data_IF_747058594150
#
_entry.id   IF_747058594150
#
_cell.length_a   1.000
_cell.length_b   1.000
_cell.length_c   1.000
_cell.angle_alpha   90.00
_cell.angle_beta   90.00
_cell.angle_gamma   90.00
#
_symmetry.space_group_name_H-M   'P 1'
#
loop_
_entity.id
_entity.type
_entity.pdbx_description
1 polymer ?
#
# COMPACT_ATOMS: atom_id res chain seq x y z
N UNK A 1 11.75 -14.98 -15.95
CA UNK A 1 11.94 -15.30 -14.96
C UNK A 1 10.94 -16.53 -14.07
N UNK A 2 9.72 -16.55 -15.41
CA UNK A 2 9.55 -18.25 -15.26
C UNK A 2 10.34 -19.14 -14.88
N UNK A 3 10.53 -20.37 -14.61
CA UNK A 3 11.65 -21.07 -14.73
C UNK A 3 12.61 -21.11 -14.21
N UNK A 4 12.83 -19.56 -13.78
CA UNK A 4 14.10 -19.55 -13.00
C UNK A 4 13.48 -19.92 -11.34
N UNK A 5 15.60 -20.41 -10.91
CA UNK A 5 15.69 -20.59 -9.68
C UNK A 5 16.40 -19.52 -9.03
N UNK A 6 15.92 -19.53 -7.71
CA UNK A 6 16.38 -18.07 -7.06
C UNK A 6 17.08 -18.94 -5.57
N UNK A 7 18.38 -19.09 -5.53
CA UNK A 7 19.06 -19.39 -4.11
C UNK A 7 18.57 -18.40 -2.90
N UNK A 8 17.85 -18.84 -2.24
CA UNK A 8 17.19 -17.43 -1.46
C UNK A 8 17.91 -17.91 0.17
N UNK A 9 18.50 -16.99 0.51
CA UNK A 9 18.90 -16.60 1.89
C UNK A 9 18.11 -15.92 3.02
N UNK A 10 18.41 -16.66 4.06
CA UNK A 10 17.23 -15.75 5.44
C UNK A 10 17.93 -14.64 5.61
N UNK A 11 17.41 -13.48 5.73
CA UNK A 11 17.57 -12.41 6.28
C UNK A 11 17.12 -11.52 7.35
N UNK A 12 17.93 -11.15 8.05
CA UNK A 12 17.12 -10.65 9.25
C UNK A 12 17.01 -8.87 9.13
N UNK A 13 15.90 -8.40 8.60
CA UNK A 13 15.96 -7.01 8.29
C UNK A 13 16.71 -6.44 9.49
N UNK A 14 17.46 -5.22 8.55
CA UNK A 14 17.79 -4.38 9.64
C UNK A 14 16.75 -4.11 11.08
N UNK A 15 16.90 -3.77 12.19
CA UNK A 15 16.12 -3.27 13.12
C UNK A 15 15.82 -1.85 12.95
N UNK A 16 14.97 -1.76 12.56
CA UNK A 16 14.34 -0.33 11.85
C UNK A 16 14.33 0.75 13.18
N UNK A 17 14.27 1.92 13.01
CA UNK A 17 13.79 2.51 13.72
C UNK A 17 14.57 3.25 14.70
N UNK A 18 15.85 3.87 15.11
CA UNK A 18 16.43 4.54 15.79
C UNK A 18 16.50 6.42 15.31
N UNK A 19 15.91 6.64 14.51
CA UNK A 19 15.60 7.77 14.43
C UNK A 19 14.37 8.55 14.24
N UNK A 20 14.16 9.89 14.86
CA UNK A 20 13.41 10.61 14.67
C UNK A 20 12.16 11.09 14.12
N UNK A 21 13.14 11.00 12.65
CA UNK A 21 12.67 12.21 11.62
C UNK A 21 11.99 11.37 11.09
N UNK A 22 11.52 9.98 11.10
CA UNK A 22 10.89 9.35 10.57
C UNK A 22 11.59 8.41 9.22
N UNK A 23 13.00 9.11 9.13
CA UNK A 23 14.03 7.86 8.19
C UNK A 23 14.18 6.39 8.93
N UNK A 24 13.65 5.64 7.98
CA UNK A 24 13.11 3.82 8.50
C UNK A 24 14.67 3.33 8.74
N UNK A 25 15.46 4.01 8.04
CA UNK A 25 16.51 3.43 8.56
C UNK A 25 17.71 4.99 8.86
N UNK A 26 18.77 4.63 9.43
CA UNK A 26 19.26 6.48 10.40
C UNK A 26 19.99 7.14 9.16
N UNK A 27 21.37 8.11 9.10
CA UNK A 27 21.47 8.88 8.34
C UNK A 27 22.28 7.62 7.19
N UNK A 28 21.35 7.38 5.70
CA UNK A 28 22.08 6.77 5.05
C UNK A 28 23.20 6.76 4.53
N UNK A 29 24.37 5.53 4.95
CA UNK A 29 25.80 4.90 5.01
C UNK A 29 26.58 5.54 3.28
N UNK A 30 25.17 5.65 2.39
CA UNK A 30 25.18 6.19 1.03
C UNK A 30 25.26 7.73 0.73
N UNK A 31 26.86 7.84 0.33
CA UNK A 31 26.09 10.02 -0.01
C UNK A 31 25.36 9.97 -0.71
N UNK A 32 24.38 10.60 -0.74
CA UNK A 32 23.13 10.66 -1.52
C UNK A 32 23.99 10.96 -2.85
N UNK A 33 23.36 11.20 -3.87
CA UNK A 33 24.17 11.27 -5.30
C UNK A 33 23.95 13.02 -5.22
N UNK A 34 25.62 13.32 -5.17
CA UNK A 34 25.66 14.78 -5.52
C UNK A 34 25.01 14.97 -7.23
N UNK A 35 24.41 14.74 -7.73
CA UNK A 35 23.69 15.35 -9.35
C UNK A 35 23.08 16.55 -8.59
N UNK A 36 24.15 17.25 -8.83
CA UNK A 36 24.20 18.92 -8.11
C UNK A 36 22.85 19.57 -9.05
N UNK A 37 22.75 19.16 -10.60
CA UNK A 37 22.25 20.29 -11.65
C UNK A 37 20.65 19.49 -12.09
N UNK A 38 20.34 19.00 -10.69
CA UNK A 38 18.74 18.55 -10.96
C UNK A 38 17.83 18.05 -12.48
N UNK A 39 18.88 17.66 -12.70
CA UNK A 39 18.15 17.10 -14.62
C UNK A 39 18.78 15.91 -14.57
N UNK A 40 19.26 15.26 -13.69
CA UNK A 40 20.78 14.58 -14.08
C UNK A 40 19.88 13.27 -13.21
N UNK A 41 18.87 12.91 -12.41
CA UNK A 41 18.46 11.40 -11.94
C UNK A 41 18.25 10.34 -13.29
N UNK A 42 19.04 9.32 -12.93
CA UNK A 42 18.40 8.43 -14.24
C UNK A 42 17.23 7.79 -14.39
N UNK A 43 16.34 8.93 -15.01
CA UNK A 43 15.19 8.09 -15.61
C UNK A 43 15.18 7.47 -16.55
N UNK A 44 16.37 6.67 -17.20
CA UNK A 44 16.91 5.42 -17.79
C UNK A 44 17.49 4.14 -16.70
N UNK A 45 16.34 3.04 -16.61
CA UNK A 45 16.85 1.73 -16.40
C UNK A 45 18.54 1.58 -15.81
N UNK A 46 19.02 1.66 -17.15
CA UNK A 46 20.48 1.01 -16.79
C UNK A 46 21.18 2.33 -15.76
N UNK A 47 20.88 3.36 -15.75
CA UNK A 47 21.39 3.74 -14.93
C UNK A 47 20.95 3.91 -12.96
N UNK A 48 19.56 3.43 -13.32
CA UNK A 48 19.49 2.75 -12.31
C UNK A 48 19.68 1.59 -11.75
N UNK A 49 20.18 0.38 -12.69
CA UNK A 49 20.82 -0.84 -12.59
C UNK A 49 22.35 -0.52 -12.24
N UNK A 50 22.53 0.85 -12.90
CA UNK A 50 24.53 0.47 -12.22
C UNK A 50 24.12 1.47 -10.88
N UNK A 51 23.30 2.33 -10.48
CA UNK A 51 22.94 2.77 -9.56
C UNK A 51 22.83 1.65 -8.03
N UNK A 52 22.02 0.72 -8.10
CA UNK A 52 22.05 -0.73 -7.32
C UNK A 52 23.03 -1.58 -7.17
N UNK A 53 23.80 -1.18 -8.33
CA UNK A 53 25.32 -2.41 -7.93
C UNK A 53 25.78 -1.53 -6.92
N UNK A 54 25.89 -0.04 -7.36
CA UNK A 54 26.67 0.76 -6.80
C UNK A 54 26.42 1.14 -5.42
N UNK A 55 25.43 0.81 -4.62
CA UNK A 55 24.51 0.92 -3.68
C UNK A 55 23.98 -0.62 -3.01
N UNK A 56 24.66 -1.38 -2.63
CA UNK A 56 23.91 -2.32 -2.35
C UNK A 56 22.98 -2.29 -1.00
N UNK A 57 22.04 -2.98 -0.65
CA UNK A 57 21.08 -3.13 0.57
C UNK A 57 21.96 -2.67 1.97
N UNK A 58 21.57 -2.06 2.96
CA UNK A 58 22.37 -2.02 4.28
C UNK A 58 22.67 -3.24 4.69
N UNK A 59 23.91 -3.94 4.71
CA UNK A 59 23.90 -4.99 5.50
C UNK A 59 23.36 -5.13 6.94
N UNK A 60 22.66 -5.77 7.38
CA UNK A 60 23.01 -6.04 8.40
C UNK A 60 22.50 -7.26 8.72
N UNK A 61 24.04 -7.74 9.47
CA UNK A 61 24.83 -9.30 9.84
C UNK A 61 24.45 -10.14 8.58
N UNK A 62 25.33 -11.16 9.06
CA UNK A 62 25.93 -12.26 7.50
C UNK A 62 24.33 -13.03 7.51
N UNK A 63 23.96 -13.38 6.18
CA UNK A 63 22.78 -13.85 6.16
C UNK A 63 23.02 -15.50 6.76
N UNK A 64 21.66 -15.71 7.53
CA UNK A 64 21.10 -16.95 7.68
C UNK A 64 21.73 -18.39 7.56
N UNK A 65 22.16 -19.34 8.00
CA UNK A 65 22.77 -20.68 7.60
C UNK A 65 21.65 -21.00 6.80
N UNK A 66 20.67 -20.68 6.49
CA UNK A 66 19.17 -21.56 6.00
C UNK A 66 19.57 -20.94 4.42
N UNK A 67 19.47 -21.84 3.23
CA UNK A 67 19.33 -21.31 1.96
C UNK A 67 18.49 -22.52 1.75
N UNK A 68 17.36 -21.96 0.82
CA UNK A 68 15.99 -22.55 -0.48
C UNK A 68 16.23 -22.24 -1.67
N UNK A 69 15.82 -23.23 -2.47
CA UNK A 69 15.76 -22.68 -3.54
C UNK A 69 13.94 -21.78 -4.10
N UNK A 70 13.88 -21.01 -4.94
CA UNK A 70 12.39 -20.46 -5.44
C UNK A 70 12.57 -20.79 -6.62
N UNK A 71 11.60 -21.72 -7.07
CA UNK A 71 11.18 -21.65 -8.87
C UNK A 71 10.68 -21.04 -8.99
N UNK A 72 10.39 -19.85 -9.71
CA UNK A 72 9.50 -19.27 -10.21
C UNK A 72 8.91 -20.15 -11.16
N UNK A 73 7.24 -19.90 -11.06
CA UNK A 73 6.16 -21.07 -12.18
C UNK A 73 5.52 -19.42 -12.60
N UNK A 74 5.16 -18.72 -11.86
CA UNK A 74 4.42 -17.51 -12.84
C UNK A 74 4.77 -16.12 -12.52
N UNK A 75 4.72 -15.32 -12.94
CA UNK A 75 4.79 -13.66 -12.67
C UNK A 75 3.21 -13.68 -12.55
N UNK A 76 3.03 -12.87 -11.49
CA UNK A 76 1.59 -12.18 -11.55
C UNK A 76 1.90 -10.51 -11.69
N UNK A 77 2.32 -10.34 -11.10
CA UNK A 77 2.94 -8.73 -11.82
C UNK A 77 4.28 -8.26 -11.68
N UNK A 78 4.74 -8.09 -12.70
CA UNK A 78 6.05 -7.95 -13.30
C UNK A 78 6.09 -6.47 -13.89
N UNK A 79 7.69 -6.21 -13.90
CA UNK A 79 7.94 -4.75 -14.49
C UNK A 79 7.35 -4.39 -15.66
N UNK A 80 6.78 -3.75 -15.94
CA UNK A 80 6.52 -3.14 -17.52
C UNK A 80 7.81 -2.22 -18.38
N UNK A 81 7.47 -2.66 -19.38
CA UNK A 81 8.38 -1.81 -20.36
C UNK A 81 7.95 -0.78 -20.44
N UNK A 82 8.81 0.32 -20.00
CA UNK A 82 8.36 1.83 -20.08
C UNK A 82 9.11 1.64 -21.30
N UNK A 83 7.97 1.85 -22.96
CA UNK A 83 8.15 2.06 -23.85
C UNK A 83 7.75 3.88 -22.94
N UNK A 84 8.77 4.56 -22.76
CA UNK A 84 9.46 5.55 -23.34
C UNK A 84 9.62 5.84 -24.98
N UNK A 85 7.77 5.08 -25.91
CA UNK A 85 7.90 5.55 -26.83
C UNK A 85 8.59 7.01 -26.92
N UNK A 86 9.60 7.99 -27.56
CA UNK A 86 9.85 9.09 -28.08
C UNK A 86 8.85 9.58 -29.08
N UNK A 87 7.66 10.55 -27.91
CA UNK A 87 7.09 11.02 -28.91
C UNK A 87 7.55 11.81 -30.01
N UNK A 88 8.31 10.97 -30.98
CA UNK A 88 8.19 11.09 -32.34
C UNK A 88 7.34 12.17 -32.20
N UNK A 89 7.83 13.82 -32.16
CA UNK A 89 6.76 14.83 -32.23
C UNK A 89 6.73 15.03 -34.16
N UNK A 90 5.63 14.11 -34.26
CA UNK A 90 4.91 14.63 -35.73
C UNK A 90 4.15 15.72 -35.18
N UNK A 91 4.80 16.65 -34.02
CA UNK A 91 4.01 17.63 -34.28
C UNK A 91 4.10 18.15 -36.15
N UNK A 92 3.49 18.19 -36.96
CA UNK A 92 3.13 18.50 -37.72
C UNK A 92 3.82 20.27 -38.28
N UNK A 93 4.67 20.49 -38.01
CA UNK A 93 5.53 22.03 -38.47
C UNK A 93 4.83 22.14 -39.44
N UNK A 94 3.42 23.07 -38.63
CA UNK A 94 2.32 24.01 -39.62
C UNK A 94 3.78 25.22 -39.81
N UNK A 95 4.04 25.54 -41.37
CA UNK A 95 5.15 26.03 -41.91
C UNK A 95 5.13 27.46 -41.20
N UNK A 96 5.66 27.87 -39.99
CA UNK A 96 6.29 29.29 -39.78
C UNK A 96 7.39 29.49 -40.33
N UNK A 97 6.87 30.78 -41.28
CA UNK A 97 8.17 31.70 -42.19
C UNK A 97 8.49 31.98 -40.71
N UNK A 98 10.02 31.69 -41.31
CA UNK A 98 11.42 31.82 -40.36
C UNK A 98 11.47 33.71 -40.66
N UNK A 99 11.56 34.65 -39.86
CA UNK A 99 12.25 35.77 -39.91
C UNK A 99 13.35 36.38 -39.49
N UNK A 100 14.34 35.14 -39.57
CA UNK A 100 15.87 35.48 -39.73
C UNK A 100 16.12 35.98 -38.87
N UNK A 101 16.94 35.65 -37.76
CA UNK A 101 18.12 35.78 -37.44
C UNK A 101 18.14 34.81 -35.82
N UNK A 102 18.98 34.49 -35.79
CA UNK A 102 19.70 33.17 -34.69
C UNK A 102 20.86 32.25 -34.55
N UNK A 103 21.87 32.57 -33.78
CA UNK A 103 23.32 31.77 -34.16
C UNK A 103 23.26 30.08 -35.19
N UNK A 104 23.99 29.79 -35.36
CA UNK A 104 24.17 28.75 -35.53
C UNK A 104 25.36 27.92 -34.58
N UNK A 105 24.43 27.45 -33.51
CA UNK A 105 25.12 26.50 -32.30
C UNK A 105 25.85 25.38 -33.37
N UNK A 106 27.49 25.26 -33.51
CA UNK A 106 27.96 24.25 -34.12
C UNK A 106 28.45 23.06 -33.16
N UNK A 107 27.58 22.35 -33.61
CA UNK A 107 27.66 20.91 -32.51
C UNK A 107 29.31 19.85 -32.45
N UNK A 108 29.64 20.14 -31.48
CA UNK A 108 30.82 19.31 -31.21
C UNK A 108 30.96 17.41 -31.64
N UNK A 109 31.47 17.56 -32.93
CA UNK A 109 31.33 15.87 -33.44
C UNK A 109 32.51 14.96 -32.57
N UNK A 110 33.04 15.18 -31.96
CA UNK A 110 33.56 14.32 -31.10
C UNK A 110 32.84 14.51 -29.28
N UNK A 111 32.12 14.40 -29.28
CA UNK A 111 31.26 14.40 -27.60
C UNK A 111 30.80 12.71 -27.67
N UNK A 112 31.95 12.20 -27.48
CA UNK A 112 31.92 10.37 -26.96
C UNK A 112 30.64 10.38 -26.13
N UNK A 113 29.17 10.62 -26.57
CA UNK A 113 28.38 9.93 -25.61
C UNK A 113 28.72 8.34 -25.45
N UNK A 114 29.12 7.66 -24.18
CA UNK A 114 29.34 5.73 -24.27
C UNK A 114 27.98 5.24 -25.03
N UNK A 115 28.27 4.27 -25.70
CA UNK A 115 27.08 3.88 -26.61
C UNK A 115 25.87 3.40 -26.02
N UNK A 116 24.43 3.64 -26.46
CA UNK A 116 23.18 3.65 -25.74
C UNK A 116 23.42 1.82 -25.55
N UNK A 117 23.55 1.20 -24.49
CA UNK A 117 22.75 -0.11 -24.36
C UNK A 117 21.66 -0.47 -25.06
N UNK A 118 22.19 -2.00 -25.49
CA UNK A 118 20.45 -2.77 -26.27
C UNK A 118 19.72 -3.23 -25.49
N UNK A 119 18.80 -2.52 -25.36
CA UNK A 119 17.33 -3.34 -24.42
C UNK A 119 17.49 -5.25 -24.57
N UNK A 120 17.96 -5.49 -25.83
CA UNK A 120 18.07 -6.48 -26.47
C UNK A 120 18.91 -7.79 -25.43
N UNK A 121 19.92 -7.07 -24.64
CA UNK A 121 21.21 -7.70 -24.17
C UNK A 121 20.75 -8.60 -22.47
N UNK A 122 19.39 -7.89 -21.95
CA UNK A 122 18.56 -8.69 -21.06
C UNK A 122 17.71 -9.94 -20.94
N UNK A 123 18.12 -10.94 -20.07
CA UNK A 123 17.22 -12.34 -20.58
C UNK A 123 15.73 -11.78 -20.71
N UNK A 124 15.45 -11.69 -21.72
CA UNK A 124 14.03 -11.43 -21.99
C UNK A 124 12.41 -12.16 -21.09
N UNK A 125 12.16 -10.45 -20.86
CA UNK A 125 10.97 -10.68 -20.62
C UNK A 125 9.50 -10.88 -21.21
N UNK A 126 9.94 -12.27 -21.91
CA UNK A 126 8.66 -12.11 -22.73
C UNK A 126 7.15 -12.41 -22.68
N UNK A 127 6.11 -11.84 -22.63
CA UNK A 127 5.13 -12.13 -22.80
C UNK A 127 4.75 -13.35 -22.88
N UNK A 128 3.87 -14.66 -22.57
CA UNK A 128 3.46 -15.61 -23.35
C UNK A 128 1.85 -15.52 -23.08
N UNK A 129 0.94 -14.78 -22.42
CA UNK A 129 -0.23 -14.98 -22.57
C UNK A 129 -0.73 -13.31 -22.97
N UNK A 130 -1.46 -12.82 -23.55
CA UNK A 130 -1.75 -11.56 -23.99
C UNK A 130 -3.36 -11.18 -22.84
N UNK A 131 -3.58 -11.82 -22.42
CA UNK A 131 -5.33 -12.09 -22.51
C UNK A 131 -4.62 -11.93 -20.56
N UNK A 132 -3.55 -12.03 -19.68
CA UNK A 132 -3.63 -11.61 -18.18
C UNK A 132 -3.34 -10.10 -18.22
N UNK A 133 -4.70 -9.66 -17.66
CA UNK A 133 -4.95 -8.04 -17.69
C UNK A 133 -4.03 -7.82 -16.62
N UNK A 134 -3.19 -7.21 -16.84
CA UNK A 134 -1.96 -6.22 -16.27
C UNK A 134 -1.84 -5.28 -16.72
N UNK A 135 -2.26 -4.02 -16.22
CA UNK A 135 -2.84 -2.76 -17.04
C UNK A 135 -2.16 -2.06 -17.80
N UNK A 136 -2.23 -0.56 -18.63
CA UNK A 136 -1.16 -0.17 -19.31
C UNK A 136 -0.48 1.10 -18.77
N UNK A 137 -0.49 0.92 -17.46
CA UNK A 137 0.34 2.16 -16.44
C UNK A 137 1.86 1.91 -15.83
N UNK A 138 2.93 2.63 -16.06
CA UNK A 138 3.99 1.92 -15.41
C UNK A 138 4.12 1.57 -13.37
N UNK A 139 4.08 0.07 -13.70
CA UNK A 139 3.64 -0.62 -12.16
C UNK A 139 5.16 -0.02 -11.47
N UNK A 140 4.61 0.89 -10.37
CA UNK A 140 5.84 1.55 -9.14
C UNK A 140 5.58 0.45 -8.22
N UNK A 141 6.69 -0.54 -8.27
CA UNK A 141 6.42 -1.16 -6.84
C UNK A 141 7.34 -2.63 -6.58
N UNK A 142 7.11 -3.92 -6.31
CA UNK A 142 7.13 -4.63 -5.60
C UNK A 142 6.78 -6.01 -7.16
N UNK A 143 7.82 -6.80 -7.69
CA UNK A 143 7.23 -8.03 -8.49
C UNK A 143 7.20 -8.91 -7.81
N UNK A 144 5.29 -9.64 -7.99
CA UNK A 144 4.61 -10.09 -7.56
C UNK A 144 4.42 -11.57 -8.15
N UNK A 145 5.80 -12.91 -7.77
CA UNK A 145 5.68 -14.21 -8.71
C UNK A 145 5.17 -15.02 -7.49
N UNK A 146 4.21 -16.09 -8.23
CA UNK A 146 3.92 -17.44 -7.72
C UNK A 146 5.09 -18.64 -7.65
N UNK A 147 5.82 -19.34 -7.10
CA UNK A 147 6.62 -20.06 -7.58
C UNK A 147 6.54 -21.43 -6.23
N UNK A 148 7.35 -22.66 -6.71
CA UNK A 148 7.37 -23.58 -5.52
C UNK A 148 8.79 -23.21 -4.83
N UNK A 149 8.13 -23.84 -3.47
CA UNK A 149 9.17 -23.43 -2.44
C UNK A 149 9.00 -24.64 -1.31
N UNK A 150 9.99 -25.24 -1.18
CA UNK A 150 10.30 -25.95 0.16
C UNK A 150 10.90 -25.56 1.25
N UNK A 151 9.98 -25.61 2.14
CA UNK A 151 10.49 -25.07 2.99
C UNK A 151 11.17 -25.74 4.39
N UNK A 152 12.11 -25.46 5.51
CA UNK A 152 12.36 -26.18 6.35
C UNK A 152 11.06 -27.28 7.21
N UNK A 153 11.02 -28.24 7.27
CA UNK A 153 9.70 -29.34 7.63
C UNK A 153 8.92 -29.47 6.26
N UNK A 154 8.74 -29.11 5.49
CA UNK A 154 7.89 -29.24 4.66
C UNK A 154 8.44 -30.91 4.02
N UNK A 155 7.16 -31.70 4.06
CA UNK A 155 7.47 -32.94 2.82
C UNK A 155 7.50 -32.99 1.69
N UNK A 156 7.16 -31.84 1.07
CA UNK A 156 7.27 -31.43 -0.57
C UNK A 156 6.83 -30.22 -0.57
N UNK A 157 7.31 -29.82 -2.08
CA UNK A 157 7.70 -28.36 -2.34
C UNK A 157 6.20 -27.92 -2.47
N UNK A 158 5.75 -26.59 -1.67
CA UNK A 158 4.69 -26.22 -1.95
C UNK A 158 4.32 -24.47 -2.95
N UNK A 159 3.27 -24.06 -3.48
CA UNK A 159 3.48 -22.68 -4.00
C UNK A 159 2.95 -21.86 -3.48
N UNK A 160 3.83 -20.45 -3.14
CA UNK A 160 4.12 -19.74 -2.45
C UNK A 160 4.01 -18.29 -2.95
N UNK A 161 3.26 -17.55 -2.69
CA UNK A 161 3.43 -15.89 -3.30
C UNK A 161 4.72 -15.03 -3.24
N UNK A 162 5.81 -14.56 -3.68
CA UNK A 162 6.64 -14.31 -3.38
C UNK A 162 6.94 -12.29 -3.86
N UNK A 163 6.47 -11.26 -3.18
CA UNK A 163 6.79 -10.51 -3.18
C UNK A 163 8.28 -9.64 -3.43
N UNK A 164 8.91 -8.92 -4.80
CA UNK A 164 10.48 -9.08 -4.82
C UNK A 164 10.47 -7.80 -4.79
N UNK A 165 11.76 -6.87 -3.85
CA UNK A 165 11.50 -5.47 -4.01
C UNK A 165 12.85 -5.29 -4.14
N UNK A 166 13.42 -5.19 -5.94
CA UNK A 166 14.53 -4.98 -6.53
C UNK A 166 14.55 -3.24 -6.85
N UNK A 167 15.61 -2.62 -6.17
CA UNK A 167 15.65 -0.92 -6.89
C UNK A 167 15.35 -0.69 -8.00
N UNK A 168 16.17 -1.66 -8.75
CA UNK A 168 15.53 -1.42 -10.42
C UNK A 168 14.37 -1.58 -10.95
N UNK A 169 13.11 -1.92 -10.54
CA UNK A 169 11.84 -1.69 -10.87
C UNK A 169 11.46 -0.45 -10.10
N UNK A 170 12.11 0.19 -9.29
CA UNK A 170 11.49 1.45 -8.62
C UNK A 170 11.83 2.82 -9.20
N UNK A 171 10.77 3.54 -9.89
CA UNK A 171 11.07 4.78 -10.70
C UNK A 171 11.27 5.58 -9.53
N UNK A 172 12.60 6.32 -9.71
CA UNK A 172 12.68 7.71 -9.34
C UNK A 172 11.69 8.65 -9.85
N UNK A 173 10.83 9.06 -10.27
CA UNK A 173 9.90 10.70 -10.42
C UNK A 173 10.55 11.25 -9.82
N UNK A 174 11.21 12.68 -9.89
CA UNK A 174 11.48 13.60 -9.10
C UNK A 174 9.75 13.94 -8.52
N UNK A 175 9.02 14.25 -10.12
CA UNK A 175 7.90 15.15 -9.78
C UNK A 175 6.85 14.00 -8.65
N UNK A 176 6.99 12.60 -8.64
CA UNK A 176 6.20 11.76 -7.64
C UNK A 176 6.57 11.93 -6.54
N UNK A 177 8.12 12.26 -6.44
CA UNK A 177 8.73 12.06 -4.83
C UNK A 177 8.33 13.55 -4.49
N UNK A 178 8.56 14.57 -5.44
CA UNK A 178 8.24 16.15 -4.80
C UNK A 178 6.24 16.18 -4.49
N UNK A 179 5.78 15.19 -5.48
CA UNK A 179 4.02 15.26 -4.66
C UNK A 179 3.75 14.70 -3.86
N UNK A 180 4.93 13.40 -3.09
CA UNK A 180 4.39 12.58 -1.98
C UNK A 180 4.56 13.73 -1.10
N UNK A 181 5.22 14.48 -0.58
CA UNK A 181 4.86 15.91 0.03
C UNK A 181 5.79 15.53 1.11
N UNK A 182 7.02 15.12 0.93
CA UNK A 182 8.11 14.82 2.66
C UNK A 182 9.30 15.73 2.13
N UNK A 183 9.82 16.21 1.33
CA UNK A 183 11.21 17.16 1.50
C UNK A 183 10.88 18.33 0.64
N UNK A 184 11.61 19.60 0.67
CA UNK A 184 11.63 20.09 0.00
C UNK A 184 12.67 20.23 -1.03
N UNK A 185 12.76 20.74 -2.33
CA UNK A 185 13.68 20.25 -2.67
C UNK A 185 14.82 21.15 -3.14
N UNK A 186 15.05 21.75 -1.97
CA UNK A 186 16.03 22.33 -1.45
C UNK A 186 16.84 21.99 -0.15
N UNK A 187 16.48 20.56 0.07
CA UNK A 187 17.37 19.44 1.28
C UNK A 187 18.22 18.82 0.35
N UNK A 188 18.48 19.52 -0.72
CA UNK A 188 19.50 18.44 -1.66
C UNK A 188 19.49 16.76 -1.11
N UNK A 189 18.62 16.24 -1.26
CA UNK A 189 18.69 14.69 -0.61
C UNK A 189 17.67 14.40 -2.15
N UNK A 190 18.34 13.80 -2.88
CA UNK A 190 17.50 12.90 -4.52
C UNK A 190 16.97 11.52 -3.80
N UNK A 191 15.67 10.97 -4.40
CA UNK A 191 15.17 10.16 -3.88
C UNK A 191 16.00 9.21 -4.64
N UNK A 192 15.95 7.96 -3.83
CA UNK A 192 16.94 6.74 -4.26
C UNK A 192 15.95 5.76 -4.33
N UNK A 193 16.25 5.20 -5.67
CA UNK A 193 14.83 3.71 -5.96
C UNK A 193 14.94 2.48 -5.03
N UNK A 194 16.86 2.06 -4.69
CA UNK A 194 16.82 1.41 -3.99
C UNK A 194 16.51 1.56 -2.37
N UNK A 195 16.87 2.74 -1.80
CA UNK A 195 16.12 2.96 -0.87
C UNK A 195 14.62 3.12 -0.74
N UNK A 196 14.11 3.57 -1.76
CA UNK A 196 13.02 3.21 -1.70
C UNK A 196 12.41 1.67 -1.95
N UNK A 197 12.82 0.91 -2.54
CA UNK A 197 12.41 -0.49 -2.77
C UNK A 197 13.25 -1.25 -1.43
N UNK A 198 13.80 -1.11 -0.17
CA UNK A 198 14.15 -0.97 0.78
C UNK A 198 13.35 -0.96 1.65
N UNK A 199 12.28 0.39 1.84
CA UNK A 199 11.63 1.33 2.61
C UNK A 199 10.17 0.39 2.58
N UNK A 200 9.74 -0.12 1.29
CA UNK A 200 8.82 -0.30 1.25
C UNK A 200 8.93 -2.04 1.88
N UNK A 201 10.01 -2.61 1.10
CA UNK A 201 10.36 -4.39 2.25
C UNK A 201 10.07 -3.79 3.49
N UNK A 202 10.78 -2.96 4.46
CA UNK A 202 10.88 -3.07 5.60
C UNK A 202 9.15 -2.84 5.74
N UNK A 203 8.46 -1.70 5.46
CA UNK A 203 7.30 -1.73 5.95
C UNK A 203 6.57 -3.17 5.93
N UNK A 204 6.13 -3.20 4.82
CA UNK A 204 5.73 -4.38 4.55
C UNK A 204 6.00 -5.85 5.62
N UNK A 205 7.57 -6.41 5.46
CA UNK A 205 8.33 -7.31 6.44
C UNK A 205 7.64 -6.67 7.82
N UNK A 206 7.80 -5.70 8.32
CA UNK A 206 7.80 -5.49 9.74
C UNK A 206 5.92 -5.29 10.22
N UNK A 207 5.33 -5.12 9.38
CA UNK A 207 4.15 -5.41 9.28
C UNK A 207 3.76 -6.85 9.44
N UNK A 208 3.54 -7.56 9.05
CA UNK A 208 3.39 -9.33 8.79
C UNK A 208 4.00 -9.64 10.28
N UNK A 209 5.05 -9.28 10.12
CA UNK A 209 5.58 -9.89 11.24
C UNK A 209 4.91 -9.38 12.85
N UNK A 210 4.42 -8.34 13.00
CA UNK A 210 3.86 -7.78 14.02
C UNK A 210 2.15 -8.64 14.16
N UNK A 211 1.92 -8.83 12.17
CA UNK A 211 0.42 -10.01 12.79
C UNK A 211 0.97 -11.34 13.21
N UNK A 212 2.06 -11.51 13.03
CA UNK A 212 2.56 -12.85 13.08
C UNK A 212 2.57 -13.25 15.19
N UNK A 213 3.32 -12.40 15.18
CA UNK A 213 3.71 -12.33 16.98
C UNK A 213 2.35 -11.47 17.45
N UNK A 214 1.37 -10.94 16.85
CA UNK A 214 0.51 -10.71 17.46
C UNK A 214 -0.76 -12.29 18.50
N UNK A 215 -1.00 -11.78 19.06
CA UNK A 215 -1.61 -13.42 20.19
C UNK A 215 -2.81 -13.79 19.70
N UNK A 216 -4.06 -12.38 19.48
CA UNK A 216 -5.08 -12.73 18.54
C UNK A 216 -4.79 -13.42 17.57
N UNK A 217 -5.93 -14.15 17.17
CA UNK A 217 -6.17 -15.30 16.38
C UNK A 217 -6.42 -14.23 14.56
N UNK A 218 -7.10 -12.92 14.66
CA UNK A 218 -8.09 -12.26 14.53
C UNK A 218 -6.85 -11.57 13.29
N UNK A 219 -5.74 -10.71 13.66
CA UNK A 219 -5.61 -10.12 12.62
C UNK A 219 -4.52 -11.63 11.45
N UNK A 220 -4.28 -12.65 11.55
CA UNK A 220 -3.67 -13.80 11.19
C UNK A 220 -4.85 -14.30 10.51
N UNK A 221 -6.11 -14.05 10.73
CA UNK A 221 -7.20 -14.79 9.90
C UNK A 221 -7.05 -13.43 8.54
N UNK A 222 -7.17 -12.50 9.20
CA UNK A 222 -7.14 -11.05 8.03
C UNK A 222 -5.96 -10.92 7.20
N UNK A 223 -4.99 -11.70 6.63
CA UNK A 223 -3.83 -11.32 6.33
C UNK A 223 -3.34 -12.64 5.67
N UNK A 224 -2.50 -12.69 4.82
CA UNK A 224 -1.77 -14.01 3.98
C UNK A 224 -0.99 -14.21 5.19
N UNK A 225 -0.66 -15.86 5.54
CA UNK A 225 0.41 -16.37 6.22
C UNK A 225 1.85 -15.94 5.47
N UNK A 226 2.31 -15.09 6.75
CA UNK A 226 3.75 -15.27 6.65
C UNK A 226 4.62 -16.21 6.88
N UNK A 227 5.71 -16.36 5.69
CA UNK A 227 7.03 -17.27 5.54
C UNK A 227 8.10 -16.50 6.21
N UNK A 228 8.35 -15.54 6.08
CA UNK A 228 9.54 -14.90 6.17
C UNK A 228 10.12 -13.95 5.32
N UNK A 229 10.73 -13.14 5.80
CA UNK A 229 12.02 -12.03 4.74
C UNK A 229 13.20 -12.61 4.40
N UNK A 230 13.55 -12.19 3.56
CA UNK A 230 14.88 -12.64 2.57
C UNK A 230 15.87 -12.07 1.71
N UNK A 231 16.78 -12.46 1.51
CA UNK A 231 17.49 -11.62 0.62
C UNK A 231 18.42 -12.62 -0.24
N UNK A 232 17.84 -12.20 -1.58
CA UNK A 232 19.18 -13.16 -2.61
C UNK A 232 20.04 -11.68 -3.27
N UNK A 233 21.33 -12.22 -4.18
CA UNK A 233 21.74 -11.53 -5.18
C UNK A 233 21.14 -12.20 -6.28
N UNK A 234 21.20 -11.34 -7.23
CA UNK A 234 20.86 -11.25 -8.64
C UNK A 234 21.55 -10.87 -9.70
N UNK A 235 22.53 -11.75 -10.50
CA UNK A 235 23.78 -11.52 -11.14
C UNK A 235 23.23 -10.05 -11.90
N UNK A 236 24.08 -9.13 -12.05
CA UNK A 236 24.17 -7.73 -12.68
C UNK A 236 24.32 -7.99 -14.20
N UNK A 237 23.50 -7.37 -15.12
CA UNK A 237 23.62 -7.15 -16.30
C UNK A 237 25.48 -7.47 -17.13
N UNK A 238 26.18 -7.04 -16.64
CA UNK A 238 27.38 -6.79 -16.77
C UNK A 238 28.05 -8.32 -16.55
N UNK A 239 27.83 -9.23 -17.65
CA UNK A 239 28.69 -10.83 -17.87
C UNK A 239 30.05 -10.34 -16.83
N UNK A 240 31.04 -9.58 -17.16
CA UNK A 240 32.11 -9.27 -17.08
C UNK A 240 32.41 -9.14 -15.64
N UNK A 241 32.06 -7.95 -15.12
CA UNK A 241 32.35 -7.59 -13.88
C UNK A 241 31.90 -8.30 -12.58
N UNK A 242 30.78 -9.61 -13.20
CA UNK A 242 30.28 -10.60 -12.01
C UNK A 242 29.93 -9.76 -10.82
N UNK A 243 29.37 -8.45 -10.94
CA UNK A 243 28.90 -8.07 -9.90
C UNK A 243 27.42 -8.48 -9.57
N UNK A 244 26.94 -8.70 -8.51
CA UNK A 244 25.56 -9.24 -8.07
C UNK A 244 24.89 -7.95 -7.58
N UNK A 245 23.75 -7.43 -7.78
CA UNK A 245 22.81 -6.77 -6.89
C UNK A 245 21.95 -7.12 -5.93
N UNK A 246 21.84 -6.97 -4.63
CA UNK A 246 20.83 -7.54 -3.57
C UNK A 246 19.61 -7.31 -3.84
N UNK A 247 18.75 -8.42 -3.50
CA UNK A 247 17.21 -8.51 -3.94
C UNK A 247 16.67 -8.54 -2.54
N UNK A 248 15.55 -7.55 -2.22
CA UNK A 248 14.72 -8.29 -0.94
C UNK A 248 13.62 -9.03 -1.42
N UNK A 249 12.98 -9.29 -0.70
CA UNK A 249 11.94 -10.48 -0.56
C UNK A 249 11.02 -10.93 0.57
N UNK A 250 9.65 -11.27 0.02
CA UNK A 250 8.75 -11.06 1.13
C UNK A 250 7.73 -12.74 0.79
N UNK A 251 7.70 -13.51 1.44
CA UNK A 251 7.50 -15.15 1.31
C UNK A 251 5.88 -14.99 1.95
N UNK A 252 4.95 -15.29 1.14
CA UNK A 252 3.72 -14.94 1.70
C UNK A 252 3.04 -16.55 1.21
N UNK A 253 1.98 -16.74 1.95
CA UNK A 253 0.94 -18.07 1.65
C UNK A 253 0.38 -17.95 -0.06
N UNK A 254 0.22 -18.81 -0.13
CA UNK A 254 -0.84 -18.84 -1.61
C UNK A 254 -2.13 -18.95 -1.80
N UNK A 255 -3.24 -18.46 -1.41
CA UNK A 255 -4.81 -18.22 -1.49
C UNK A 255 -5.29 -18.51 -2.96
N UNK A 256 -5.83 -18.93 -2.92
CA UNK A 256 -7.25 -18.92 -4.12
C UNK A 256 -8.48 -18.53 -3.35
N UNK A 257 -7.91 -16.98 -3.97
CA UNK A 257 -8.71 -15.36 -3.69
C UNK A 257 -8.21 -14.41 -5.36
N UNK A 258 -9.34 -13.45 -5.30
CA UNK A 258 -9.30 -12.78 -6.57
C UNK A 258 -9.14 -11.62 -5.96
N UNK A 259 -8.35 -10.37 -6.85
CA UNK A 259 -8.12 -8.99 -5.94
C UNK A 259 -9.68 -8.27 -5.85
N UNK A 260 -10.17 -7.63 -5.49
CA UNK A 260 -11.79 -7.00 -5.45
C UNK A 260 -11.54 -6.08 -6.52
N UNK A 261 -10.38 -5.53 -7.07
CA UNK A 261 -10.62 -4.64 -8.37
C UNK A 261 -10.96 -5.25 -9.47
N UNK A 262 -9.99 -6.45 -9.36
CA UNK A 262 -10.54 -7.56 -10.51
C UNK A 262 -12.02 -8.24 -10.48
N UNK A 263 -12.76 -7.83 -9.40
CA UNK A 263 -14.25 -8.21 -9.54
C UNK A 263 -14.91 -6.87 -10.14
N UNK A 264 -14.53 -6.42 -9.47
CA UNK A 264 -15.02 -4.89 -10.18
C UNK A 264 -14.92 -5.14 -11.74
N UNK A 265 -13.76 -4.73 -12.42
CA UNK A 265 -13.20 -4.54 -13.24
C UNK A 265 -13.85 -5.96 -14.09
N UNK A 266 -14.26 -7.20 -14.09
CA UNK A 266 -14.84 -8.42 -14.75
C UNK A 266 -15.92 -8.19 -15.00
N UNK A 267 -16.54 -6.69 -13.94
CA UNK A 267 -18.44 -6.92 -13.82
C UNK A 267 -18.45 -5.43 -15.12
N UNK A 268 -17.32 -4.80 -15.18
CA UNK A 268 -17.50 -3.74 -16.09
C UNK A 268 -17.38 -4.22 -18.04
N UNK A 269 -16.10 -5.09 -18.08
CA UNK A 269 -15.83 -5.49 -19.68
C UNK A 269 -16.54 -6.47 -19.99
N UNK A 270 -17.14 -8.07 -19.18
CA UNK A 270 -17.73 -9.34 -19.60
C UNK A 270 -19.50 -8.54 -19.34
N UNK A 271 -20.05 -7.89 -20.36
CA UNK A 271 -21.19 -7.50 -20.55
C UNK A 271 -22.01 -9.37 -20.12
N UNK A 272 -22.76 -8.89 -18.82
CA UNK A 272 -23.40 -10.05 -18.27
C UNK A 272 -23.19 -10.29 -16.85
N UNK A 273 -22.12 -10.35 -16.94
CA UNK A 273 -21.14 -11.11 -15.12
C UNK A 273 -21.69 -9.55 -14.10
N UNK A 274 -22.62 -9.76 -13.50
CA UNK A 274 -22.82 -9.07 -12.10
C UNK A 274 -21.78 -8.70 -11.51
N UNK A 275 -21.63 -7.78 -10.73
CA UNK A 275 -20.92 -7.84 -9.39
C UNK A 275 -21.78 -8.98 -8.47
N UNK A 276 -21.16 -9.52 -7.41
CA UNK A 276 -22.04 -9.98 -6.75
C UNK A 276 -23.09 -9.34 -5.94
N UNK A 277 -23.98 -9.99 -5.44
CA UNK A 277 -25.20 -9.49 -4.96
C UNK A 277 -25.01 -8.39 -3.70
N UNK A 278 -26.00 -7.39 -3.47
CA UNK A 278 -25.60 -6.11 -2.50
C UNK A 278 -25.77 -6.89 -1.09
N UNK A 279 -26.47 -8.13 -1.05
CA UNK A 279 -26.20 -8.64 -0.10
C UNK A 279 -25.00 -9.42 0.09
N UNK A 280 -24.30 -9.82 -0.98
CA UNK A 280 -22.92 -10.43 -0.54
C UNK A 280 -21.48 -9.75 -0.36
N UNK A 281 -21.94 -8.38 -1.31
CA UNK A 281 -21.05 -7.14 -1.00
C UNK A 281 -21.10 -6.44 0.32
N UNK A 282 -22.40 -6.69 1.11
CA UNK A 282 -21.98 -6.11 2.65
C UNK A 282 -21.72 -7.12 2.92
N UNK A 283 -21.70 -8.52 3.14
CA UNK A 283 -21.12 -9.36 3.77
C UNK A 283 -19.62 -9.07 3.96
N UNK A 284 -19.31 -9.50 2.54
CA UNK A 284 -17.67 -8.62 2.47
C UNK A 284 -17.05 -7.49 3.02
N UNK A 285 -17.55 -6.15 2.66
CA UNK A 285 -18.00 -4.93 3.38
C UNK A 285 -17.70 -5.26 4.96
N UNK A 286 -18.61 -5.86 5.65
CA UNK A 286 -18.64 -6.18 6.77
C UNK A 286 -16.94 -7.44 7.46
N UNK A 287 -17.01 -7.82 6.40
CA UNK A 287 -15.59 -9.13 6.92
C UNK A 287 -14.19 -7.86 6.58
N UNK A 288 -13.98 -6.95 6.03
CA UNK A 288 -12.89 -6.44 5.75
C UNK A 288 -13.38 -5.13 6.66
N UNK A 289 -14.35 -4.47 7.09
CA UNK A 289 -14.01 -3.39 8.00
C UNK A 289 -13.27 -3.80 9.30
N UNK A 290 -14.52 -5.57 10.03
CA UNK A 290 -13.86 -6.31 11.07
C UNK A 290 -12.16 -6.55 10.61
N UNK A 291 -11.82 -7.03 9.67
CA UNK A 291 -10.35 -7.23 9.59
C UNK A 291 -9.88 -5.89 9.58
N UNK A 292 -9.76 -5.12 9.09
CA UNK A 292 -8.84 -3.83 9.47
C UNK A 292 -9.01 -3.21 11.11
N UNK A 293 -10.16 -3.60 11.45
CA UNK A 293 -10.15 -3.29 12.69
C UNK A 293 -9.29 -3.54 13.94
N UNK A 294 -9.35 -5.53 13.16
CA UNK A 294 -8.18 -6.06 13.78
C UNK A 294 -6.72 -5.87 14.23
N UNK A 295 -6.49 -5.49 12.53
CA UNK A 295 -5.32 -4.83 12.32
C UNK A 295 -4.74 -3.50 13.13
N UNK A 296 -5.52 -3.05 13.05
CA UNK A 296 -5.45 -1.47 13.59
C UNK A 296 -5.35 -1.80 15.66
N UNK A 297 -6.20 -2.36 15.82
CA UNK A 297 -6.62 -2.87 17.76
C UNK A 297 -5.48 -3.55 17.57
N UNK A 298 -5.15 -4.58 17.57
CA UNK A 298 -4.26 -5.76 17.92
C UNK A 298 -2.48 -5.55 16.83
N UNK A 299 -2.57 -4.84 16.02
CA UNK A 299 -1.52 -5.03 15.29
C UNK A 299 -0.64 -3.47 15.17
N UNK A 300 -1.06 -2.20 16.02
CA UNK A 300 -1.15 -1.13 15.92
C UNK A 300 -1.01 -0.65 14.26
N UNK A 301 -1.68 -1.41 13.34
CA UNK A 301 -1.39 -1.43 12.00
C UNK A 301 -2.59 -0.62 11.46
N UNK A 302 -2.34 0.57 11.16
CA UNK A 302 -3.61 1.67 10.06
C UNK A 302 -3.00 2.09 8.71
N UNK A 303 -4.10 1.23 8.09
CA UNK A 303 -4.05 1.47 6.42
C UNK A 303 -5.00 2.70 6.24
N UNK A 304 -4.14 3.85 6.26
CA UNK A 304 -4.70 5.38 5.36
C UNK A 304 -5.34 5.31 4.77
N UNK A 305 -5.68 4.74 3.65
CA UNK A 305 -5.90 4.66 2.02
C UNK A 305 -5.83 3.33 1.93
N UNK A 306 -6.80 2.56 2.56
CA UNK A 306 -7.20 1.18 1.82
C UNK A 306 -7.81 1.16 0.53
N UNK A 307 -7.06 0.26 -0.24
CA UNK A 307 -8.11 0.37 -1.58
C UNK A 307 -8.56 -0.79 -2.01
N UNK A 308 -9.54 -0.97 -2.99
CA UNK A 308 -10.02 -2.60 -3.74
C UNK A 308 -8.86 -3.24 -3.96
N UNK A 309 -7.89 -2.75 -4.74
CA UNK A 309 -6.48 -3.51 -4.96
C UNK A 309 -5.56 -4.25 -3.97
N UNK A 310 -6.13 -3.79 -2.71
CA UNK A 310 -5.66 -4.16 -1.26
C UNK A 310 -5.73 -5.27 -0.91
N UNK A 311 -7.26 -5.58 -1.26
CA UNK A 311 -8.03 -6.53 -0.71
C UNK A 311 -8.49 -7.86 -1.68
N UNK A 312 -8.24 -9.39 -1.16
CA UNK A 312 -7.87 -10.51 -2.00
C UNK A 312 -9.40 -10.70 -1.42
N UNK A 313 -10.71 -11.52 -2.11
CA UNK A 313 -11.44 -11.94 -1.76
C UNK A 313 -11.67 -13.03 -1.86
N UNK A 314 -11.62 -14.38 -1.37
CA UNK A 314 -12.31 -15.52 -1.38
C UNK A 314 -13.40 -15.63 -1.54
N UNK A 315 -13.72 -17.39 -2.13
CA UNK A 315 -15.04 -17.87 -2.30
C UNK A 315 -16.28 -17.87 -1.75
N UNK A 316 -15.85 -17.85 -0.20
CA UNK A 316 -16.27 -17.95 0.67
C UNK A 316 -16.39 -16.20 1.40
N UNK A 317 -16.24 -15.67 0.83
CA UNK A 317 -16.58 -14.18 1.37
C UNK A 317 -15.51 -13.72 2.17
N UNK A 318 -14.86 -14.60 2.72
CA UNK A 318 -13.48 -13.98 3.58
C UNK A 318 -12.49 -12.86 2.84
N UNK A 319 -12.08 -12.45 3.43
CA UNK A 319 -11.28 -11.27 2.76
C UNK A 319 -9.75 -11.15 3.31
N UNK A 320 -8.98 -10.93 2.86
CA UNK A 320 -7.20 -10.59 2.86
C UNK A 320 -6.90 -9.34 2.64
N UNK A 321 -6.30 -8.72 3.82
CA UNK A 321 -5.51 -7.17 3.16
C UNK A 321 -4.31 -7.20 3.04
N UNK A 322 -3.62 -7.13 1.73
CA UNK A 322 -2.29 -7.02 1.55
C UNK A 322 -1.61 -5.41 1.39
N UNK A 323 -0.39 -5.76 0.90
CA UNK A 323 0.02 -4.71 0.53
C UNK A 323 0.59 -3.57 1.58
N UNK A 324 1.06 -4.08 2.97
CA UNK A 324 1.30 -3.18 3.92
C UNK A 324 2.71 -1.96 3.60
N UNK A 325 2.81 -2.10 2.59
CA UNK A 325 4.24 -1.35 2.49
C UNK A 325 3.56 0.43 2.54
N UNK A 326 2.53 0.58 2.33
CA UNK A 326 1.78 2.26 2.51
C UNK A 326 0.64 2.01 3.43
N UNK A 327 0.93 0.80 4.45
CA UNK A 327 0.28 1.38 5.90
C UNK A 327 1.02 1.80 6.73
N UNK A 328 0.64 2.40 7.49
CA UNK A 328 1.40 3.26 9.17
C UNK A 328 1.33 2.24 10.10
N UNK A 329 2.38 1.81 10.41
CA UNK A 329 2.69 1.10 11.97
C UNK A 329 3.03 2.26 13.18
N UNK A 330 2.00 1.93 14.07
CA UNK A 330 1.95 2.97 14.84
C UNK A 330 3.09 2.33 15.92
N UNK A 331 3.54 1.37 16.07
CA UNK A 331 4.45 0.94 16.68
C UNK A 331 5.97 1.40 16.55
N UNK A 332 6.16 1.84 15.21
CA UNK A 332 7.25 2.04 14.62
C UNK A 332 7.40 3.83 14.51
N UNK A 333 6.37 4.95 14.64
CA UNK A 333 6.21 6.03 14.16
C UNK A 333 6.98 6.74 16.00
N UNK A 334 7.64 7.50 16.38
CA UNK A 334 7.72 8.11 17.09
C UNK A 334 7.95 9.62 17.15
N UNK A 335 6.76 9.65 16.21
CA UNK A 335 6.28 11.33 16.60
C UNK A 335 4.77 11.38 17.03
N UNK A 336 4.74 12.10 17.84
CA UNK A 336 3.59 12.51 18.65
C UNK A 336 2.27 12.29 18.13
N UNK A 337 2.48 13.21 16.99
CA UNK A 337 0.92 13.48 15.85
C UNK A 337 0.22 12.23 15.50
N UNK A 338 0.93 11.68 15.04
CA UNK A 338 0.80 10.20 14.70
C UNK A 338 -0.07 9.12 16.39
N UNK A 339 0.44 9.17 17.15
CA UNK A 339 0.47 8.63 18.50
C UNK A 339 -1.24 8.53 18.42
N UNK A 340 -2.24 8.52 18.14
CA UNK A 340 -3.81 8.25 18.04
C UNK A 340 -3.76 7.03 18.03
N UNK A 341 -3.14 6.15 18.54
CA UNK A 341 -3.92 4.44 18.64
C UNK A 341 -3.54 4.78 20.08
N UNK A 342 -4.49 4.23 21.29
CA UNK A 342 -4.86 3.94 22.38
C UNK A 342 -3.38 3.11 22.80
N UNK A 343 -3.37 2.35 22.53
CA UNK A 343 -1.90 1.70 22.68
C UNK A 343 -0.59 2.17 22.94
N UNK A 344 -0.69 3.53 22.21
CA UNK A 344 0.63 3.87 21.90
C UNK A 344 0.24 5.45 23.12
N UNK A 345 -0.77 6.03 23.29
CA UNK A 345 -1.03 6.84 24.47
C UNK A 345 -0.92 6.37 25.77
N UNK A 346 -1.21 5.14 26.10
CA UNK A 346 -0.99 4.19 27.53
C UNK A 346 -0.30 2.77 27.24
N UNK A 347 0.94 2.64 26.95
CA UNK A 347 1.96 2.01 26.33
C UNK A 347 1.94 0.70 28.33
N UNK A 348 1.94 1.54 28.85
CA UNK A 348 2.22 0.67 30.20
C UNK A 348 0.53 -0.40 30.82
N UNK A 349 -0.51 -0.13 30.17
CA UNK A 349 -1.59 -0.55 30.22
C UNK A 349 -1.67 -2.65 30.05
N UNK A 350 -2.23 -2.96 30.78
CA UNK A 350 -2.32 -4.59 30.21
C UNK A 350 -3.46 -4.91 29.74
N UNK A 351 -3.23 -5.84 28.61
CA UNK A 351 -4.59 -6.43 27.61
C UNK A 351 -6.16 -6.14 28.48
N UNK A 352 -5.55 -6.84 29.99
CA UNK A 352 -6.73 -6.96 30.88
C UNK A 352 -7.33 -5.69 30.63
N UNK A 353 -6.46 -4.21 31.16
CA UNK A 353 -6.84 -3.22 31.70
C UNK A 353 -7.73 -2.37 30.33
N UNK A 354 -6.77 -2.85 28.91
CA UNK A 354 -7.25 -2.32 27.35
C UNK A 354 -8.64 -2.81 27.67
N UNK A 355 -8.76 -3.71 27.56
CA UNK A 355 -9.90 -4.48 27.66
C UNK A 355 -11.56 -4.02 28.41
N UNK A 356 -10.77 -3.45 29.94
CA UNK A 356 -11.54 -3.23 30.84
C UNK A 356 -11.75 -1.85 30.95
N UNK A 357 -11.05 -0.61 30.11
CA UNK A 357 -11.56 0.44 29.54
C UNK A 357 -12.92 0.43 28.88
N UNK A 358 -12.63 -0.52 28.14
CA UNK A 358 -14.06 -0.51 27.36
C UNK A 358 -13.67 0.21 25.79
N UNK A 359 -11.97 0.03 25.52
CA UNK A 359 -11.79 0.88 24.30
C UNK A 359 -11.63 0.08 23.59
N UNK A 360 -11.86 -0.92 22.74
CA UNK A 360 -12.47 -1.63 21.59
C UNK A 360 -13.42 -0.69 20.83
N UNK A 361 -12.90 0.28 20.26
CA UNK A 361 -13.95 1.36 19.65
C UNK A 361 -14.61 0.82 18.61
N UNK A 362 -15.97 1.16 18.62
CA UNK A 362 -16.71 -0.03 17.31
C UNK A 362 -16.35 0.72 16.35
N UNK A 363 -16.64 0.11 15.20
CA UNK A 363 -16.19 0.42 13.93
C UNK A 363 -16.78 1.08 13.36
N UNK A 364 -18.25 1.93 13.83
CA UNK A 364 -18.91 3.03 14.29
C UNK A 364 -18.06 4.22 14.12
N UNK A 365 -17.93 4.26 14.97
CA UNK A 365 -16.57 5.59 14.85
C UNK A 365 -16.22 6.12 13.82
N UNK A 366 -14.96 4.76 13.29
CA UNK A 366 -14.10 4.88 12.62
C UNK A 366 -14.35 5.13 10.98
N UNK A 367 -15.57 4.24 10.81
CA UNK A 367 -16.14 3.99 9.40
C UNK A 367 -17.24 4.78 9.12
N UNK A 368 -17.41 6.00 10.53
CA UNK A 368 -18.89 6.32 10.18
C UNK A 368 -18.60 7.97 8.93
N UNK A 369 -19.82 7.85 8.39
CA UNK A 369 -19.64 7.90 6.91
C UNK A 369 -19.69 9.85 7.13
N UNK A 370 -20.08 10.04 8.82
CA UNK A 370 -20.30 12.04 9.29
C UNK A 370 -18.92 12.31 9.78
N UNK A 371 -18.46 13.39 9.43
CA UNK A 371 -17.32 13.45 10.34
C UNK A 371 -17.34 13.97 11.77
N UNK A 372 -17.28 13.17 12.84
CA UNK A 372 -17.49 13.60 14.01
C UNK A 372 -16.39 13.89 14.36
N UNK A 373 -15.07 13.97 14.39
CA UNK A 373 -14.02 14.23 15.07
C UNK A 373 -12.52 14.66 14.17
N UNK A 374 -12.25 14.16 12.96
CA UNK A 374 -11.23 15.16 12.48
C UNK A 374 -11.55 16.82 11.86
N UNK A 375 -10.81 17.67 12.21
CA UNK A 375 -11.13 18.97 12.20
C UNK A 375 -10.66 19.38 10.78
N UNK A 376 -10.13 18.25 9.64
CA UNK A 376 -9.52 18.46 8.46
C UNK A 376 -10.29 17.51 6.92
N UNK A 377 -10.87 16.89 7.19
CA UNK A 377 -11.31 16.68 5.61
C UNK A 377 -13.12 15.81 5.97
N UNK A 378 -13.92 16.22 5.40
CA UNK A 378 -14.99 15.74 4.87
C UNK A 378 -14.79 14.53 4.25
N UNK A 379 -14.61 12.92 4.89
CA UNK A 379 -14.59 12.18 3.83
C UNK A 379 -14.61 10.32 4.66
N UNK A 380 -15.72 9.47 3.97
CA UNK A 380 -15.68 8.52 4.24
C UNK A 380 -14.71 7.72 4.22
N UNK A 381 -13.89 7.32 5.24
CA UNK A 381 -12.69 6.41 4.76
C UNK A 381 -12.50 5.29 3.81
N UNK A 382 -13.48 4.36 3.63
CA UNK A 382 -13.46 4.24 2.41
C UNK A 382 -14.30 4.50 0.92
N UNK A 383 -14.79 5.70 1.17
CA UNK A 383 -15.64 6.25 -0.12
C UNK A 383 -14.77 7.20 -0.75
N UNK A 384 -14.26 8.26 -0.16
CA UNK A 384 -13.40 9.44 -0.19
C UNK A 384 -12.03 9.11 -0.28
N UNK A 385 -11.58 8.16 -0.15
CA UNK A 385 -9.76 8.26 -0.39
C UNK A 385 -9.86 8.88 -1.97
N UNK A 386 -8.82 9.87 -2.08
CA UNK A 386 -8.84 10.60 -2.79
C UNK A 386 -8.79 9.78 -4.39
N UNK A 387 -9.73 9.70 -5.21
CA UNK A 387 -9.05 8.79 -6.39
C UNK A 387 -8.14 9.84 -6.88
N UNK A 388 -7.15 9.38 -7.50
CA UNK A 388 -6.25 9.99 -8.31
C UNK A 388 -6.23 9.51 -9.82
N UNK A 389 -6.43 10.48 -10.64
CA UNK A 389 -6.97 10.23 -12.54
C UNK A 389 -6.35 8.98 -12.36
N UNK A 390 -5.65 8.23 -12.54
CA UNK A 390 -4.70 6.98 -12.63
C UNK A 390 -5.45 5.77 -11.64
N UNK A 391 -5.91 5.96 -10.73
CA UNK A 391 -6.59 5.01 -9.95
C UNK A 391 -7.64 5.13 -10.41
N UNK A 392 -8.55 5.59 -11.35
CA UNK A 392 -10.21 5.10 -11.60
C UNK A 392 -10.17 3.44 -12.41
N UNK A 393 -8.98 3.50 -12.79
CA UNK A 393 -8.84 1.69 -13.58
C UNK A 393 -8.64 0.66 -12.82
N UNK A 394 -8.37 0.88 -11.29
CA UNK A 394 -8.16 -0.05 -10.13
C UNK A 394 -9.58 -0.40 -9.66
N UNK A 395 -10.45 0.30 -10.21
CA UNK A 395 -12.19 0.13 -9.49
C UNK A 395 -11.96 0.94 -7.91
N UNK A 396 -12.93 2.34 -7.90
CA UNK A 396 -13.20 2.63 -7.45
C UNK A 396 -14.08 2.31 -5.92
N UNK A 397 -14.01 2.52 -4.69
CA UNK A 397 -14.85 1.88 -3.34
C UNK A 397 -16.32 1.89 -3.68
N UNK A 398 -16.56 3.45 -4.37
CA UNK A 398 -17.92 3.94 -4.70
C UNK A 398 -18.76 2.60 -5.63
N UNK A 399 -18.21 1.52 -6.43
CA UNK A 399 -18.61 0.70 -7.12
C UNK A 399 -19.06 -0.55 -6.81
N UNK A 400 -18.10 -0.81 -5.45
CA UNK A 400 -18.36 -2.01 -4.62
C UNK A 400 -19.33 -1.38 -3.14
N UNK A 401 -19.73 -0.69 -3.40
CA UNK A 401 -20.93 0.06 -1.80
C UNK A 401 -22.47 0.19 -2.97
N UNK A 402 -23.66 0.34 -1.82
CA UNK A 402 -24.64 0.28 -2.47
C UNK A 402 -24.44 1.87 -3.51
N UNK A 403 -25.54 1.77 -4.78
CA UNK A 403 -25.66 3.14 -4.73
C UNK A 403 -26.37 3.98 -4.13
N UNK A 404 -27.64 3.48 -3.23
CA UNK A 404 -28.05 4.98 -2.53
C UNK A 404 -27.22 4.90 -1.57
N UNK A 405 -26.27 4.22 -0.83
CA UNK A 405 -24.64 5.41 -0.38
C UNK A 405 -24.03 6.60 -0.54
N UNK A 406 -23.90 6.52 -1.70
CA UNK A 406 -23.62 7.66 -2.67
C UNK A 406 -24.40 8.93 -2.64
N UNK A 407 -25.61 8.23 -2.75
CA UNK A 407 -26.36 9.51 -2.61
C UNK A 407 -26.74 9.71 -1.22
N UNK A 408 -26.62 9.04 -0.36
CA UNK A 408 -27.77 9.01 0.77
C UNK A 408 -27.07 8.33 1.72
N UNK A 409 -25.51 9.06 2.22
CA UNK A 409 -24.69 8.71 3.58
C UNK A 409 -24.89 7.99 4.75
N UNK A 410 -26.44 8.75 5.02
CA UNK A 410 -27.21 8.22 6.32
C UNK A 410 -27.57 6.32 6.27
N UNK A 411 -28.03 5.96 4.99
CA UNK A 411 -27.98 4.68 4.83
C UNK A 411 -26.88 4.05 5.18
N UNK A 412 -26.11 4.39 4.63
CA UNK A 412 -24.61 3.62 5.14
C UNK A 412 -24.46 3.57 7.02
N UNK A 413 -24.54 4.84 7.50
CA UNK A 413 -24.58 4.94 8.70
C UNK A 413 -25.32 4.13 9.89
N UNK A 414 -26.73 3.84 8.87
CA UNK A 414 -27.68 3.22 9.43
C UNK A 414 -27.40 1.36 9.15
N UNK A 415 -26.85 0.89 8.15
CA UNK A 415 -26.22 0.04 7.72
C UNK A 415 -25.11 -0.32 9.02
N UNK A 416 -24.34 0.48 9.40
CA UNK A 416 -23.10 0.24 10.55
C UNK A 416 -23.32 -0.02 11.53
N UNK A 417 -24.65 0.94 12.31
CA UNK A 417 -25.18 0.81 13.59
C UNK A 417 -25.74 -0.34 13.45
N UNK A 418 -26.94 -1.00 12.98
CA UNK A 418 -27.39 -1.96 12.54
C UNK A 418 -26.74 -3.46 12.56
N UNK A 419 -25.59 -3.53 12.12
CA UNK A 419 -24.09 -4.10 11.86
C UNK A 419 -23.50 -4.42 13.13
N UNK A 420 -23.30 -3.40 13.81
CA UNK A 420 -22.51 -3.75 15.06
C UNK A 420 -23.21 -3.44 16.41
N UNK A 421 -24.80 -3.29 16.47
CA UNK A 421 -25.78 -3.15 17.63
C UNK A 421 -25.72 -3.91 18.61
N UNK A 422 -25.07 -5.47 18.62
CA UNK A 422 -25.02 -6.30 19.39
C UNK A 422 -23.38 -7.01 19.43
N UNK A 423 -22.60 -6.52 18.82
CA UNK A 423 -21.87 -7.31 18.63
C UNK A 423 -20.50 -6.72 20.06
N UNK A 424 -20.70 -7.76 20.73
CA UNK A 424 -20.09 -7.78 22.22
C UNK A 424 -18.34 -8.23 22.28
N UNK A 425 -17.89 -7.93 20.64
CA UNK A 425 -16.37 -7.64 20.66
C UNK A 425 -16.12 -6.05 21.04
N UNK A 426 -17.05 -5.14 20.71
CA UNK A 426 -17.16 -4.01 20.73
C UNK A 426 -17.74 -3.17 21.43
N UNK A 427 -17.30 -1.82 22.43
CA UNK A 427 -17.47 -1.19 23.58
C UNK A 427 -18.92 -0.49 22.92
N UNK A 428 -20.19 -0.50 23.67
CA UNK A 428 -21.35 0.48 23.80
C UNK A 428 -20.58 1.88 23.01
N UNK A 429 -21.37 2.59 21.93
CA UNK A 429 -21.48 3.56 21.92
C UNK A 429 -20.94 4.51 22.96
N UNK A 430 -20.55 5.65 22.67
CA UNK A 430 -20.09 6.93 24.36
C UNK A 430 -21.20 7.94 23.96
N UNK A 431 -21.30 8.98 25.12
CA UNK A 431 -22.04 9.82 25.17
C UNK A 431 -21.42 11.11 24.17
N UNK A 432 -20.60 11.32 23.98
CA UNK A 432 -20.02 11.68 23.05
C UNK A 432 -20.11 11.91 21.26
N UNK A 433 -20.31 10.62 21.65
CA UNK A 433 -20.69 9.91 19.87
C UNK A 433 -21.57 9.94 19.85
N UNK A 434 -22.79 9.51 20.75
CA UNK A 434 -24.22 9.61 20.91
C UNK A 434 -25.06 11.27 20.34
N UNK A 435 -24.63 11.93 21.79
CA UNK A 435 -25.05 13.42 21.52
C UNK A 435 -24.37 14.21 20.91
N UNK A 436 -23.53 13.78 19.84
CA UNK A 436 -22.77 14.65 18.54
C UNK A 436 -23.30 15.91 18.18
N UNK A 437 -23.12 17.27 17.94
CA UNK A 437 -24.09 17.99 17.17
C UNK A 437 -24.52 17.87 15.71
N UNK A 438 -23.18 17.10 15.12
CA UNK A 438 -23.83 16.70 13.78
C UNK A 438 -24.84 16.15 13.33
N UNK A 439 -25.38 15.48 14.43
CA UNK A 439 -26.56 14.44 14.31
C UNK A 439 -27.83 14.88 14.29
N UNK A 440 -27.82 16.35 15.16
CA UNK A 440 -28.86 17.26 14.80
C UNK A 440 -29.96 17.31 13.88
N UNK A 441 -29.06 17.33 12.55
CA UNK A 441 -29.42 17.67 11.10
C UNK A 441 -29.67 16.15 10.32
N UNK A 442 -30.13 15.38 10.82
CA UNK A 442 -29.50 13.92 10.53
C UNK A 442 -31.52 13.75 10.54
N UNK A 443 -31.64 12.81 9.45
CA UNK A 443 -33.12 12.31 9.20
C UNK A 443 -34.06 11.58 10.45
N UNK A 444 -34.89 11.93 10.37
CA UNK A 444 -35.94 11.06 11.78
C UNK A 444 -35.28 9.73 11.94
N UNK A 445 -35.64 9.19 10.32
CA UNK A 445 -35.03 7.64 10.69
C UNK A 445 -33.27 7.42 11.51
N UNK A 446 -32.42 7.99 11.28
CA UNK A 446 -31.32 7.67 11.82
C UNK A 446 -30.85 8.59 13.43
N UNK A 447 -31.88 9.53 13.65
CA UNK A 447 -32.40 9.86 14.91
C UNK A 447 -32.45 8.90 15.54
N UNK A 448 -33.88 8.34 15.27
CA UNK A 448 -34.77 7.49 16.09
C UNK A 448 -33.57 6.26 16.42
N UNK A 449 -32.95 5.77 15.44
CA UNK A 449 -31.70 4.44 15.93
C UNK A 449 -30.87 5.58 16.50
N UNK A 450 -30.32 5.95 16.32
CA UNK A 450 -29.18 6.42 17.53
C UNK A 450 -29.69 6.63 18.68
N UNK A 451 -31.14 7.45 19.24
CA UNK A 451 -31.87 7.07 20.50
C UNK A 451 -31.81 6.09 20.91
N UNK A 452 -32.39 4.71 20.30
CA UNK A 452 -31.93 3.60 20.47
C UNK A 452 -31.11 2.98 20.72
N UNK A 453 -29.69 3.13 21.08
CA UNK A 453 -28.40 3.39 21.18
C UNK A 453 -28.09 4.58 22.30
N UNK A 454 -29.07 5.30 23.20
CA UNK A 454 -28.74 5.77 24.33
C UNK A 454 -28.68 7.51 24.11
N UNK A 455 -29.07 7.81 22.26
CA UNK A 455 -28.82 9.21 22.27
C UNK A 455 -29.55 10.32 22.89
N UNK A 456 -29.74 10.99 23.39
CA UNK A 456 -30.52 12.18 24.33
C UNK A 456 -31.57 12.64 22.90
N UNK A 457 -32.93 13.01 23.48
CA UNK A 457 -33.77 13.67 22.67
C UNK A 457 -33.42 15.01 22.28
N UNK A 458 -33.74 15.23 20.79
CA UNK A 458 -33.22 16.63 20.55
C UNK A 458 -33.66 18.38 21.62
N UNK A 459 -34.55 17.92 22.20
CA UNK A 459 -35.11 18.98 23.11
C UNK A 459 -34.36 18.61 24.24
N UNK A 460 -33.20 18.17 24.98
CA UNK A 460 -32.81 18.05 26.20
C UNK A 460 -31.15 18.52 25.75
N UNK A 461 -30.72 17.87 24.50
CA UNK A 461 -29.45 18.71 23.91
C UNK A 461 -29.47 20.01 23.96
N UNK A 462 -30.81 20.21 23.07
CA UNK A 462 -30.22 21.84 23.32
C UNK A 462 -30.85 22.94 24.87
N UNK A 463 -31.16 22.32 25.70
CA UNK A 463 -31.24 22.49 26.76
C UNK A 463 -30.05 22.42 27.74
N UNK A 464 -28.90 21.72 27.37
CA UNK A 464 -28.11 21.62 27.79
C UNK A 464 -26.92 22.71 27.16
N UNK A 465 -27.15 22.53 25.44
CA UNK A 465 -26.63 23.43 25.15
C UNK A 465 -26.98 25.24 25.36
N UNK A 466 -28.10 25.41 25.66
CA UNK A 466 -28.77 26.76 26.02
C UNK A 466 -28.03 26.96 27.58
N UNK A 467 -27.77 26.26 28.62
CA UNK A 467 -27.33 26.36 29.97
C UNK A 467 -26.11 26.36 29.68
N UNK A 468 -25.01 25.91 29.28
CA UNK A 468 -23.31 25.94 28.88
C UNK A 468 -23.45 27.93 28.41
N UNK A 469 -24.10 28.13 27.35
CA UNK A 469 -24.16 29.74 27.30
C UNK A 469 -24.49 30.84 28.27
N UNK A 470 -24.72 30.28 29.93
CA UNK A 470 -25.76 31.24 30.75
C UNK A 470 -24.23 31.23 31.57
#
# INVERSE_FOLDING_TARGET
MEGTVLSIREHVPPRPFESKDGLFYGESPRKYNNYQDGDGFPCFRDAQLSYVLENPPIETVPPGPEEFDLTIKKVIIGPKRQYFDSQDDDSETEDQEDDGRGDVVEYDPNYFVPGPYRFDDLPELKRKDPHLPLDDEPYNGAIVVVGNVQLRGDQAPREYVAKIYDGAYYPVSFSAEVQRGRQKPDDGVAPDCATRADLDYAAESAAYRMIQESPQPGPRRATLGFHGSWTFALPGSDLETKRHRWVRMVLLEKVDATPMSQVIRQSKQVKGRPLPSESERLIILKNLIDADEELWWWCQINYKELQPHDVLIKKDGTVKIINFHQAILYACVQDDRFLCHPRTLAPEMSEEDLKATGERVSPVHRYWPFNVYTHTVESWPLVDAPSRPWETERGNWDEWVPVSWLSDPEEAAIWLLKTYRNDERYSPLDEVFLDHPDHMNRTGRLLELLEQFGRKPAAELEAIRLAELD
#
